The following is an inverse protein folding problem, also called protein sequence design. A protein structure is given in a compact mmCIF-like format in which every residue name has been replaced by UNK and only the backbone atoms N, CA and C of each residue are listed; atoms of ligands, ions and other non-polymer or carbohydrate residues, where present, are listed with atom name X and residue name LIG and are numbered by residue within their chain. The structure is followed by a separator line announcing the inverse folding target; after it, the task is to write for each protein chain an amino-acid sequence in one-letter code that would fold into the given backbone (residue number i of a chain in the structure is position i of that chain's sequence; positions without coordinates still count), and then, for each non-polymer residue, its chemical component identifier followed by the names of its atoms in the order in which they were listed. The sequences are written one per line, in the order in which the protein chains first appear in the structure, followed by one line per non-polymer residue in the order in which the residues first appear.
data_IF_506046852380
#
_entry.id   IF_506046852380
#
_cell.length_a   1.000
_cell.length_b   1.000
_cell.length_c   1.000
_cell.angle_alpha   90.00
_cell.angle_beta   90.00
_cell.angle_gamma   90.00
#
_symmetry.space_group_name_H-M   'P 1'
#
loop_
_entity.id
_entity.type
_entity.pdbx_description
1 polymer ?
#
# COMPACT_ATOMS: atom_id res chain seq x y z
N UNK A 1 63.56 -0.40 -6.88
CA UNK A 1 64.02 0.42 -8.33
C UNK A 1 63.02 1.34 -8.56
N UNK A 2 63.17 2.44 -8.73
CA UNK A 2 62.22 3.35 -9.24
C UNK A 2 63.40 3.97 -10.54
N UNK A 3 62.08 4.33 -11.83
CA UNK A 3 63.01 5.72 -11.98
C UNK A 3 61.19 6.74 -12.60
N UNK A 4 60.61 7.42 -12.21
CA UNK A 4 61.02 8.57 -12.34
C UNK A 4 60.34 9.43 -13.56
N UNK A 5 59.63 10.22 -14.24
CA UNK A 5 59.99 11.52 -14.77
C UNK A 5 58.71 11.24 -15.67
N UNK A 6 57.69 12.61 -16.43
CA UNK A 6 58.01 13.90 -16.04
C UNK A 6 56.89 14.56 -16.47
N UNK A 7 56.54 15.79 -15.80
CA UNK A 7 55.56 17.15 -16.55
C UNK A 7 55.84 17.69 -17.57
N UNK A 8 54.85 17.84 -18.29
CA UNK A 8 54.53 19.08 -19.27
C UNK A 8 53.40 19.64 -19.13
N UNK A 9 53.63 20.99 -18.56
CA UNK A 9 52.65 22.09 -18.17
C UNK A 9 52.85 22.69 -19.81
N UNK A 10 51.72 23.31 -20.47
CA UNK A 10 51.45 24.18 -21.61
C UNK A 10 50.25 25.23 -21.13
N UNK A 11 50.92 26.37 -20.95
CA UNK A 11 50.07 27.39 -20.87
C UNK A 11 49.16 28.35 -21.81
N UNK A 12 48.30 29.19 -21.89
CA UNK A 12 48.41 30.18 -22.94
C UNK A 12 47.07 30.17 -23.75
N UNK A 13 46.16 31.01 -23.71
CA UNK A 13 45.90 32.37 -23.91
C UNK A 13 44.41 32.81 -24.40
N UNK A 14 43.85 33.71 -23.45
CA UNK A 14 42.63 34.01 -23.39
C UNK A 14 42.94 35.41 -24.59
N UNK A 15 42.22 35.98 -25.13
CA UNK A 15 42.12 37.27 -24.98
C UNK A 15 40.62 37.83 -24.67
N UNK A 16 40.68 39.25 -23.98
CA UNK A 16 39.52 39.95 -23.59
C UNK A 16 39.22 40.29 -24.26
N UNK A 17 37.86 41.40 -24.37
CA UNK A 17 37.28 42.33 -25.38
C UNK A 17 36.02 41.72 -25.87
N UNK A 18 34.76 42.34 -25.96
CA UNK A 18 34.35 43.34 -25.73
C UNK A 18 33.40 44.34 -25.03
N UNK A 19 33.08 44.93 -24.46
CA UNK A 19 31.48 45.33 -23.98
C UNK A 19 31.26 46.26 -25.21
N UNK A 20 30.08 46.65 -25.11
CA UNK A 20 29.06 47.70 -25.30
C UNK A 20 27.71 47.10 -25.61
N UNK A 21 26.74 47.54 -25.33
CA UNK A 21 26.39 48.54 -24.92
C UNK A 21 24.76 48.24 -25.94
N UNK A 22 23.46 48.72 -25.18
CA UNK A 22 22.51 49.50 -25.29
C UNK A 22 21.37 48.96 -25.94
N UNK A 23 20.61 49.79 -24.86
CA UNK A 23 18.66 49.71 -25.31
C UNK A 23 17.81 49.04 -25.79
N UNK A 24 16.81 48.31 -23.87
CA UNK A 24 16.11 49.00 -24.24
C UNK A 24 14.73 48.58 -25.33
N UNK A 25 14.36 48.01 -25.15
CA UNK A 25 12.52 47.43 -25.78
C UNK A 25 12.09 46.62 -24.33
N UNK A 26 11.03 47.71 -23.32
CA UNK A 26 9.73 47.25 -22.53
C UNK A 26 8.98 47.01 -23.71
N UNK A 27 8.86 45.50 -23.99
CA UNK A 27 7.15 45.61 -24.56
C UNK A 27 6.75 44.44 -23.40
N UNK A 28 5.76 45.19 -23.02
CA UNK A 28 4.42 45.28 -22.16
C UNK A 28 3.94 43.36 -22.45
N UNK A 29 4.08 42.69 -22.37
CA UNK A 29 3.46 41.32 -23.31
C UNK A 29 2.56 40.92 -21.63
N UNK A 30 1.39 41.68 -21.51
CA UNK A 30 0.74 40.85 -20.58
C UNK A 30 0.18 39.36 -20.82
N UNK A 31 0.77 38.39 -20.51
CA UNK A 31 0.68 37.31 -20.46
C UNK A 31 -0.60 36.56 -19.27
N UNK A 32 -1.85 36.57 -20.41
CA UNK A 32 -3.15 36.16 -19.89
C UNK A 32 -3.07 34.74 -19.31
N UNK A 33 -2.37 34.29 -18.26
CA UNK A 33 -2.54 33.23 -17.40
C UNK A 33 -4.11 32.84 -17.73
N UNK A 34 -4.04 32.22 -19.07
CA UNK A 34 -5.74 31.28 -18.95
C UNK A 34 -5.71 30.25 -17.94
N UNK A 35 -5.76 30.22 -16.97
CA UNK A 35 -5.98 29.06 -15.69
C UNK A 35 -6.89 28.26 -17.14
N UNK A 36 -6.65 27.44 -17.96
CA UNK A 36 -7.49 26.25 -17.94
C UNK A 36 -7.81 25.48 -16.88
N UNK A 37 -8.91 25.76 -16.17
CA UNK A 37 -9.44 24.91 -15.46
C UNK A 37 -10.21 23.61 -16.38
N UNK A 38 -9.29 22.77 -16.74
CA UNK A 38 -9.38 21.68 -17.67
C UNK A 38 -10.33 20.84 -16.90
N UNK A 39 -11.59 20.13 -17.08
CA UNK A 39 -12.80 18.91 -16.85
C UNK A 39 -11.79 18.17 -16.33
N UNK A 40 -11.88 17.99 -15.11
CA UNK A 40 -11.45 16.82 -14.16
C UNK A 40 -10.64 15.68 -15.23
N UNK A 41 -9.34 16.19 -14.70
CA UNK A 41 -8.43 14.21 -14.81
C UNK A 41 -8.69 14.29 -13.31
N UNK A 42 -9.95 12.74 -13.78
CA UNK A 42 -9.79 11.48 -12.54
C UNK A 42 -8.25 11.52 -12.09
N UNK A 43 -7.91 12.31 -10.95
CA UNK A 43 -6.63 11.83 -10.25
C UNK A 43 -6.92 10.06 -9.86
N UNK A 44 -5.47 9.57 -10.83
CA UNK A 44 -5.49 8.24 -10.11
C UNK A 44 -5.66 7.87 -8.84
N UNK A 45 -6.51 6.82 -8.48
CA UNK A 45 -7.30 6.37 -7.21
C UNK A 45 -5.58 6.04 -5.98
N UNK A 46 -6.03 6.98 -5.20
CA UNK A 46 -4.61 6.18 -3.88
C UNK A 46 -5.29 5.28 -3.58
N UNK A 47 -4.19 4.86 -2.54
CA UNK A 47 -4.60 3.55 -1.55
C UNK A 47 -5.88 3.75 -0.72
N UNK A 48 -6.23 4.96 -0.08
CA UNK A 48 -7.26 5.32 0.63
C UNK A 48 -8.40 5.12 -0.23
N UNK A 49 -8.84 5.64 -1.60
CA UNK A 49 -9.85 5.61 -1.96
C UNK A 49 -9.93 3.99 -2.61
N UNK A 50 -9.00 3.10 -3.12
CA UNK A 50 -9.08 1.39 -2.70
C UNK A 50 -9.45 0.94 -1.86
N UNK A 51 -9.16 1.27 -0.59
CA UNK A 51 -9.98 0.62 0.99
C UNK A 51 -10.62 0.26 0.91
N UNK A 52 -11.02 -0.71 1.67
CA UNK A 52 -12.20 -1.14 1.97
C UNK A 52 -13.14 -0.09 2.82
N UNK A 53 -14.23 0.42 2.38
CA UNK A 53 -15.04 1.19 2.55
C UNK A 53 -16.29 1.04 3.63
N UNK A 54 -17.01 1.02 4.14
CA UNK A 54 -18.23 1.12 5.60
C UNK A 54 -19.33 0.63 4.26
N UNK A 55 -19.30 1.35 3.46
CA UNK A 55 -20.73 0.50 2.48
C UNK A 55 -20.37 -0.99 1.60
N UNK A 56 -18.93 -1.22 2.26
CA UNK A 56 -18.68 -2.60 1.57
C UNK A 56 -19.01 -3.63 2.63
N UNK A 57 -19.45 -3.45 3.60
CA UNK A 57 -19.29 -3.83 4.97
C UNK A 57 -20.62 -4.50 5.28
N UNK A 58 -20.93 -5.46 5.97
CA UNK A 58 -22.34 -5.63 6.93
C UNK A 58 -22.70 -4.60 7.24
N UNK A 59 -24.14 -4.31 7.59
CA UNK A 59 -24.17 -3.13 8.84
C UNK A 59 -23.95 -3.88 10.38
N UNK A 60 -23.33 -2.32 11.04
CA UNK A 60 -22.75 -3.15 12.34
C UNK A 60 -21.33 -2.64 12.43
N UNK A 61 -20.73 -2.67 11.52
CA UNK A 61 -19.46 -2.70 11.63
C UNK A 61 -18.76 -1.35 11.24
N UNK A 62 -17.72 -0.65 12.22
CA UNK A 62 -17.27 0.35 12.16
C UNK A 62 -15.97 0.78 12.60
N UNK A 63 -15.14 1.26 11.34
CA UNK A 63 -14.28 1.93 11.01
C UNK A 63 -13.36 2.22 12.48
N UNK A 64 -11.85 1.90 12.52
CA UNK A 64 -11.22 1.91 14.03
C UNK A 64 -10.38 2.88 13.56
N UNK A 65 -10.29 3.27 15.01
CA UNK A 65 -9.12 4.99 14.96
C UNK A 65 -7.87 4.80 14.66
N UNK A 66 -7.33 3.38 14.38
CA UNK A 66 -6.03 2.97 14.15
C UNK A 66 -6.12 2.73 12.40
N UNK A 67 -7.03 2.81 12.15
CA UNK A 67 -6.94 2.92 10.81
C UNK A 67 -6.13 4.45 9.68
N UNK A 68 -6.02 4.37 9.00
CA UNK A 68 -5.18 5.34 8.17
C UNK A 68 -4.22 5.08 7.01
N UNK A 69 -2.90 6.00 6.76
CA UNK A 69 -1.97 5.97 6.35
C UNK A 69 -0.73 5.05 6.95
N UNK A 70 -0.01 4.39 6.45
CA UNK A 70 0.61 3.24 7.04
C UNK A 70 2.02 4.09 7.91
N UNK A 71 2.05 5.57 7.81
CA UNK A 71 3.17 5.75 8.57
C UNK A 71 2.22 6.72 9.75
N UNK A 72 1.23 6.97 9.88
CA UNK A 72 0.54 7.25 10.43
C UNK A 72 0.14 5.91 11.41
N UNK A 73 -0.03 4.62 10.89
CA UNK A 73 -0.69 3.76 11.37
C UNK A 73 0.74 2.94 12.46
N UNK A 74 2.01 3.38 11.64
CA UNK A 74 3.43 2.76 12.78
C UNK A 74 3.41 3.54 13.50
N UNK A 75 3.04 5.32 13.83
CA UNK A 75 2.71 5.81 14.66
C UNK A 75 2.51 5.72 15.90
N UNK A 76 1.07 5.27 15.76
CA UNK A 76 0.51 4.62 16.64
C UNK A 76 0.42 3.26 17.01
N UNK A 77 1.01 2.75 16.62
CA UNK A 77 1.83 0.97 17.08
C UNK A 77 2.77 0.98 17.92
N UNK A 78 3.60 2.25 17.69
CA UNK A 78 4.65 2.01 18.20
C UNK A 78 5.48 2.63 19.53
N UNK A 79 3.74 3.06 20.34
CA UNK A 79 3.51 3.51 21.78
C UNK A 79 2.86 2.00 22.71
N UNK A 80 1.87 1.26 21.52
CA UNK A 80 1.06 0.82 22.03
C UNK A 80 2.06 -0.87 21.82
N UNK A 81 2.29 -1.34 20.64
CA UNK A 81 2.79 -2.33 20.69
C UNK A 81 4.27 -2.33 20.26
N UNK A 82 5.64 -2.06 20.68
CA UNK A 82 6.95 -1.71 19.94
C UNK A 82 7.42 -3.55 18.93
N UNK A 83 7.08 -3.94 19.29
CA UNK A 83 7.31 -5.36 18.44
C UNK A 83 6.56 -5.89 17.56
N UNK A 84 5.04 -5.38 17.00
CA UNK A 84 4.31 -5.32 15.62
C UNK A 84 4.83 -3.75 15.18
N UNK A 85 5.28 -2.73 16.08
CA UNK A 85 6.02 -1.91 15.29
C UNK A 85 7.12 -2.10 14.68
N UNK A 86 8.14 -2.77 15.38
CA UNK A 86 9.26 -3.44 14.52
C UNK A 86 9.06 -3.98 13.49
N UNK A 87 8.67 -5.54 13.33
CA UNK A 87 8.26 -6.07 12.12
C UNK A 87 7.63 -5.75 11.44
N UNK A 88 6.57 -4.65 11.61
CA UNK A 88 5.87 -4.17 10.47
C UNK A 88 6.46 -2.97 9.73
N UNK A 89 7.16 -1.62 10.58
CA UNK A 89 7.99 -1.53 10.16
C UNK A 89 9.28 -1.95 9.22
N UNK A 90 9.58 -2.86 9.16
CA UNK A 90 10.47 -3.42 8.48
C UNK A 90 10.25 -4.03 7.13
N UNK A 91 8.96 -4.78 7.42
CA UNK A 91 8.32 -4.72 5.89
C UNK A 91 7.62 -4.07 5.32
N UNK A 92 7.84 -2.86 5.91
CA UNK A 92 7.41 -1.43 5.01
C UNK A 92 8.36 -0.99 4.62
N UNK A 93 9.49 -0.93 5.18
CA UNK A 93 10.48 -0.39 4.49
C UNK A 93 11.17 -1.56 3.39
N UNK A 94 10.71 -2.97 3.93
CA UNK A 94 11.35 -3.61 2.70
C UNK A 94 10.93 -3.31 1.49
N UNK A 95 9.26 -3.33 2.08
CA UNK A 95 8.29 -3.00 0.51
C UNK A 95 9.23 -1.48 0.14
N UNK A 96 9.19 -0.43 0.14
CA UNK A 96 9.74 0.66 -0.35
C UNK A 96 10.99 0.40 -0.97
N UNK A 97 11.59 -0.35 -0.31
CA UNK A 97 12.81 -0.73 -1.33
C UNK A 97 13.11 -1.16 -2.50
N UNK A 98 11.27 -1.94 -2.77
CA UNK A 98 10.92 -2.86 -3.94
C UNK A 98 10.04 -2.03 -4.94
N UNK A 99 9.70 -0.62 -4.39
CA UNK A 99 9.22 0.21 -5.47
C UNK A 99 7.72 0.87 -4.59
N UNK A 100 7.07 0.51 -3.27
CA UNK A 100 6.04 0.40 -2.81
C UNK A 100 6.06 2.06 -2.52
N UNK A 101 5.29 2.94 -2.37
CA UNK A 101 4.82 4.62 -2.40
C UNK A 101 4.08 5.08 -1.58
N UNK A 102 3.23 4.90 -1.62
CA UNK A 102 2.51 4.43 -0.36
C UNK A 102 1.41 3.38 -0.07
N UNK A 103 0.60 3.60 1.55
CA UNK A 103 0.15 2.25 1.87
C UNK A 103 -1.56 3.09 2.70
N UNK A 104 -2.11 2.37 2.82
CA UNK A 104 -3.33 2.65 3.40
C UNK A 104 -3.80 1.38 4.42
N UNK A 105 -3.72 1.82 5.50
CA UNK A 105 -4.25 0.52 6.68
C UNK A 105 -6.35 0.58 7.07
N UNK A 106 -7.12 0.19 7.14
CA UNK A 106 -8.09 0.46 7.44
C UNK A 106 -8.59 -1.18 8.40
N UNK A 107 -9.09 -0.99 9.26
CA UNK A 107 -9.62 -1.90 10.34
C UNK A 107 -11.17 -1.39 10.83
N UNK A 108 -11.31 -2.60 11.19
CA UNK A 108 -13.29 -2.57 11.39
C UNK A 108 -13.49 -3.69 12.33
N UNK A 109 -14.31 -3.19 13.19
CA UNK A 109 -14.89 -3.54 14.38
C UNK A 109 -15.72 -3.71 14.40
N UNK A 110 -17.17 -4.52 15.14
CA UNK A 110 -18.46 -4.55 15.44
C UNK A 110 -18.39 -2.71 16.68
N UNK A 111 -17.68 -3.08 17.27
CA UNK A 111 -17.85 -2.50 18.71
C UNK A 111 -16.20 -1.58 18.89
N UNK A 112 -16.42 -0.64 19.64
CA UNK A 112 -15.07 0.55 19.85
C UNK A 112 -14.14 -0.35 20.99
N UNK A 113 -14.58 -1.15 21.69
CA UNK A 113 -14.19 -2.06 22.98
C UNK A 113 -13.37 -2.89 21.95
N UNK A 114 -13.83 -3.51 20.74
CA UNK A 114 -13.51 -4.87 19.70
C UNK A 114 -12.14 -4.05 19.01
N UNK A 115 -12.38 -2.70 18.12
CA UNK A 115 -11.13 -2.26 18.29
C UNK A 115 -10.32 -1.95 18.85
N UNK A 116 -10.45 -1.54 19.80
CA UNK A 116 -9.29 -1.15 21.10
C UNK A 116 -8.35 -2.72 20.74
N UNK A 117 -9.31 -3.90 21.18
CA UNK A 117 -8.79 -5.49 21.21
C UNK A 117 -7.75 -5.38 20.00
N UNK A 118 -7.81 -5.38 19.03
CA UNK A 118 -7.39 -5.42 17.89
C UNK A 118 -5.97 -5.06 17.68
N UNK A 119 -6.06 -3.33 17.99
CA UNK A 119 -5.10 -2.45 18.07
C UNK A 119 -3.58 -2.65 19.45
N UNK A 120 -4.28 -3.21 20.26
CA UNK A 120 -3.84 -3.37 21.50
C UNK A 120 -3.10 -4.66 21.52
N UNK A 121 -3.47 -6.08 21.12
CA UNK A 121 -3.29 -7.44 21.33
C UNK A 121 -2.05 -7.94 19.98
N UNK A 122 -1.87 -6.94 19.16
CA UNK A 122 -0.87 -7.53 18.41
C UNK A 122 -1.67 -8.53 17.51
N UNK A 123 -1.15 -9.68 16.79
CA UNK A 123 -1.34 -10.76 16.25
C UNK A 123 -2.16 -12.01 17.19
N UNK A 124 -2.25 -11.68 18.54
CA UNK A 124 -2.90 -12.94 19.41
C UNK A 124 -4.20 -12.74 19.70
N UNK A 125 -4.80 -12.03 19.42
CA UNK A 125 -6.15 -11.59 19.56
C UNK A 125 -7.28 -12.53 18.42
N UNK A 126 -6.33 -11.97 17.42
CA UNK A 126 -7.32 -11.99 15.93
C UNK A 126 -7.59 -13.66 15.95
N UNK A 127 -6.71 -14.64 16.26
CA UNK A 127 -7.19 -16.25 16.42
C UNK A 127 -8.31 -17.07 17.19
N UNK A 128 -8.40 -16.01 18.37
CA UNK A 128 -9.37 -16.09 19.23
C UNK A 128 -10.64 -15.38 18.92
N UNK A 129 -10.74 -14.11 18.45
CA UNK A 129 -11.63 -13.42 18.24
C UNK A 129 -13.02 -13.77 18.32
N UNK A 130 -14.25 -14.20 18.46
CA UNK A 130 -15.66 -14.78 18.48
C UNK A 130 -16.39 -13.14 17.60
N UNK A 131 -16.20 -12.28 17.35
CA UNK A 131 -16.82 -10.56 16.86
C UNK A 131 -16.42 -10.63 15.07
N UNK A 132 -16.96 -10.23 14.73
CA UNK A 132 -16.53 -10.10 13.12
C UNK A 132 -15.58 -8.71 13.37
N UNK A 133 -14.02 -8.80 12.59
CA UNK A 133 -13.37 -8.21 11.96
C UNK A 133 -13.23 -8.35 10.88
N UNK A 134 -12.65 -6.86 10.15
CA UNK A 134 -11.66 -6.65 8.47
C UNK A 134 -10.79 -5.93 9.28
N UNK A 135 -9.42 -6.52 8.19
CA UNK A 135 -8.05 -5.89 8.32
C UNK A 135 -7.38 -5.80 6.62
N UNK A 136 -7.25 -4.63 6.68
CA UNK A 136 -7.29 -4.13 5.19
C UNK A 136 -5.74 -3.40 5.16
N UNK A 137 -5.39 -3.74 4.07
CA UNK A 137 -3.53 -3.31 3.47
C UNK A 137 -3.89 -2.97 2.01
N UNK A 138 -3.81 -1.68 2.04
CA UNK A 138 -3.40 -1.71 0.27
C UNK A 138 -2.27 -0.71 -0.09
N UNK A 139 -0.99 -1.46 -0.74
CA UNK A 139 -0.02 -1.01 -0.85
C UNK A 139 -0.01 -0.31 -2.44
N UNK A 140 0.41 1.06 -3.01
CA UNK A 140 0.49 1.17 -4.06
C UNK A 140 2.46 1.45 -4.26
N UNK A 141 2.38 0.71 -5.42
CA UNK A 141 3.93 0.46 -6.20
C UNK A 141 3.93 1.45 -7.24
N UNK A 142 4.91 2.07 -7.05
CA UNK A 142 5.16 3.00 -8.70
C UNK A 142 4.86 2.87 -9.83
N UNK A 143 5.40 1.49 -9.80
CA UNK A 143 4.28 0.83 -11.36
C UNK A 143 3.83 -0.62 -11.20
N UNK A 144 3.01 -1.16 -12.10
CA UNK A 144 2.44 -2.55 -12.54
C UNK A 144 3.63 -3.87 -12.24
N UNK A 145 4.84 -3.48 -12.85
CA UNK A 145 5.82 -4.57 -12.57
C UNK A 145 6.16 -4.67 -11.25
N UNK A 146 6.61 -3.40 -10.38
CA UNK A 146 7.23 -3.40 -9.40
C UNK A 146 5.49 -4.66 -7.84
N UNK A 147 4.53 -3.74 -8.62
CA UNK A 147 3.40 -4.13 -7.39
C UNK A 147 3.33 -6.19 -7.93
N UNK A 148 3.48 -6.26 -9.34
CA UNK A 148 3.68 -7.95 -9.89
C UNK A 148 4.85 -8.33 -8.66
N UNK A 149 5.72 -8.13 -8.89
CA UNK A 149 7.26 -8.54 -7.88
C UNK A 149 6.42 -8.23 -6.52
N UNK A 150 5.96 -7.36 -6.03
CA UNK A 150 5.45 -7.65 -4.26
C UNK A 150 4.67 -8.49 -4.38
N UNK A 151 3.66 -8.70 -5.11
CA UNK A 151 2.75 -9.74 -4.77
C UNK A 151 3.42 -11.19 -4.01
N UNK A 152 4.56 -11.48 -4.98
CA UNK A 152 5.78 -12.71 -4.75
C UNK A 152 6.29 -12.34 -3.97
N UNK A 153 6.71 -11.52 -3.39
CA UNK A 153 8.07 -10.99 -2.56
C UNK A 153 7.57 -10.63 -1.25
N UNK A 154 6.38 -9.76 -1.17
CA UNK A 154 6.42 -9.04 -0.23
C UNK A 154 5.42 -9.72 0.34
N UNK A 155 5.84 -9.80 1.88
CA UNK A 155 4.79 -10.17 3.15
C UNK A 155 4.28 -8.82 4.30
N UNK A 156 2.78 -8.77 5.04
CA UNK A 156 2.78 -7.66 5.64
C UNK A 156 1.79 -8.37 6.73
N UNK A 157 2.32 -8.20 8.12
CA UNK A 157 1.65 -8.84 9.11
C UNK A 157 1.79 -10.41 8.82
N UNK A 158 2.71 -10.88 7.72
CA UNK A 158 3.23 -11.82 7.54
C UNK A 158 2.16 -12.80 6.72
N UNK A 159 1.22 -12.03 6.15
CA UNK A 159 0.45 -12.46 5.00
C UNK A 159 1.16 -11.94 4.05
N UNK A 160 1.31 -13.48 2.67
CA UNK A 160 1.85 -13.35 1.38
C UNK A 160 1.22 -14.65 0.81
N UNK A 161 1.51 -14.82 -0.40
CA UNK A 161 0.90 -15.39 -1.00
C UNK A 161 1.72 -16.96 -1.13
N UNK A 162 3.26 -16.73 -0.48
CA UNK A 162 3.68 -18.05 -0.23
C UNK A 162 3.10 -18.93 1.21
N UNK A 163 3.16 -17.72 1.95
CA UNK A 163 2.43 -18.11 3.32
C UNK A 163 1.19 -18.42 3.28
N UNK A 164 -0.05 -18.21 2.49
CA UNK A 164 -1.17 -18.57 2.20
C UNK A 164 -1.13 -19.68 1.37
N UNK A 165 -0.29 -20.14 0.40
CA UNK A 165 -0.11 -21.10 -0.13
C UNK A 165 0.09 -22.38 0.55
N UNK A 166 1.16 -22.39 1.69
CA UNK A 166 1.71 -23.54 2.14
C UNK A 166 0.87 -24.09 3.58
N UNK A 167 0.60 -22.76 4.19
CA UNK A 167 -0.65 -22.84 5.26
C UNK A 167 -1.64 -23.41 5.28
N UNK A 168 -2.76 -22.82 3.79
CA UNK A 168 -3.91 -23.04 3.76
C UNK A 168 -4.62 -24.50 2.99
N UNK A 169 -3.89 -25.15 2.92
CA UNK A 169 -4.37 -26.46 2.19
C UNK A 169 -5.20 -26.67 1.61
N UNK A 170 -6.53 -27.53 1.63
CA UNK A 170 -7.58 -27.72 0.87
C UNK A 170 -8.23 -26.47 0.64
N UNK A 171 -8.09 -25.53 1.63
CA UNK A 171 -9.21 -23.81 1.79
C UNK A 171 -8.51 -23.06 0.68
N UNK A 172 -7.29 -22.91 0.14
CA UNK A 172 -6.66 -22.33 -0.80
C UNK A 172 -7.30 -22.38 -1.71
N UNK A 173 -7.91 -20.92 -2.73
CA UNK A 173 -8.16 -20.14 -3.95
C UNK A 173 -6.85 -19.47 -4.84
N UNK A 174 -6.60 -20.05 -6.40
CA UNK A 174 -5.43 -19.19 -6.50
C UNK A 174 -6.05 -19.03 -8.49
N UNK A 175 -5.42 -17.51 -8.50
CA UNK A 175 -5.61 -17.00 -9.49
C UNK A 175 -6.90 -16.65 -10.25
N UNK A 176 -7.25 -16.77 -11.24
CA UNK A 176 -8.76 -16.27 -11.77
C UNK A 176 -9.76 -16.60 -10.83
N UNK A 177 -9.82 -17.93 -10.34
CA UNK A 177 -10.68 -18.79 -9.78
C UNK A 177 -11.16 -18.13 -8.40
N UNK A 178 -10.21 -17.24 -7.95
CA UNK A 178 -10.59 -16.54 -6.71
C UNK A 178 -11.76 -15.33 -7.44
N UNK A 179 -11.59 -14.89 -8.15
CA UNK A 179 -12.80 -13.68 -9.15
C UNK A 179 -12.17 -12.29 -8.98
N UNK A 180 -10.78 -11.92 -8.25
CA UNK A 180 -9.57 -10.59 -8.02
C UNK A 180 -8.36 -10.90 -8.91
N UNK A 181 -8.06 -11.80 -10.57
CA UNK A 181 -7.21 -11.90 -11.36
C UNK A 181 -6.47 -12.60 -11.08
N UNK A 182 -5.58 -12.86 -11.83
CA UNK A 182 -4.11 -13.42 -12.15
C UNK A 182 -3.56 -13.81 -11.27
N UNK A 183 -2.62 -12.50 -10.30
CA UNK A 183 -2.26 -12.81 -9.55
C UNK A 183 -2.61 -12.85 -8.41
N UNK A 184 -3.60 -13.75 -7.71
CA UNK A 184 -4.37 -13.44 -6.50
C UNK A 184 -4.27 -15.08 -6.26
N UNK A 185 -4.39 -14.63 -4.52
CA UNK A 185 -5.04 -16.33 -3.48
C UNK A 185 -5.63 -15.59 -2.19
N UNK A 186 -6.60 -16.75 -2.26
CA UNK A 186 -7.49 -16.66 -1.08
C UNK A 186 -7.91 -17.83 -0.28
N UNK A 187 -7.89 -18.21 1.18
CA UNK A 187 -7.76 -18.92 1.54
C UNK A 187 -9.42 -18.67 2.74
N UNK A 188 -10.07 -19.57 2.53
CA UNK A 188 -11.29 -19.81 3.36
C UNK A 188 -10.91 -21.23 4.06
N UNK A 189 -11.33 -20.39 5.31
CA UNK A 189 -11.43 -21.66 6.75
C UNK A 189 -12.31 -21.53 7.80
N UNK A 190 -13.24 -22.54 8.07
CA UNK A 190 -14.10 -22.27 9.37
C UNK A 190 -13.97 -23.84 10.36
N UNK A 191 -13.39 -23.06 11.81
CA UNK A 191 -13.08 -23.57 12.53
C UNK A 191 -13.65 -23.29 13.88
N UNK A 192 -14.69 -24.54 13.91
CA UNK A 192 -16.17 -24.10 14.83
C UNK A 192 -17.44 -23.11 14.35
N UNK A 193 -16.92 -21.87 15.11
CA UNK A 193 -18.15 -21.39 14.94
C UNK A 193 -17.41 -19.75 14.29
N UNK A 194 -16.03 -19.58 13.75
CA UNK A 194 -15.37 -19.40 13.85
C UNK A 194 -15.19 -19.33 11.89
N UNK A 195 -15.28 -18.06 11.33
CA UNK A 195 -14.98 -17.97 9.97
C UNK A 195 -14.06 -17.08 9.25
N UNK A 196 -13.07 -17.88 8.91
CA UNK A 196 -11.67 -17.12 8.21
C UNK A 196 -11.64 -16.59 6.86
N UNK A 197 -11.88 -15.76 6.46
CA UNK A 197 -11.30 -15.59 4.68
C UNK A 197 -10.16 -14.42 4.56
N UNK A 198 -9.37 -14.64 4.00
CA UNK A 198 -8.16 -13.66 3.72
C UNK A 198 -7.60 -14.29 2.46
N UNK A 199 -7.38 -13.04 1.82
CA UNK A 199 -7.20 -12.97 0.10
C UNK A 199 -5.95 -11.56 0.10
N UNK A 200 -4.78 -11.97 -0.89
CA UNK A 200 -4.08 -11.10 -1.25
C UNK A 200 -3.97 -11.26 -3.00
N UNK A 201 -4.24 -10.16 -3.61
CA UNK A 201 -3.73 -9.85 -5.14
C UNK A 201 -2.75 -8.58 -5.07
N UNK A 202 -2.99 -8.80 -6.40
CA UNK A 202 -2.19 -7.37 -7.25
C UNK A 202 -3.47 -7.46 -8.35
N UNK A 203 -3.39 -5.58 -8.55
CA UNK A 203 -4.20 -5.66 -9.72
C UNK A 203 -3.22 -3.76 -10.03
N UNK A 204 -2.83 -3.69 -11.54
CA UNK A 204 -2.39 -2.73 -11.57
C UNK A 204 -1.23 -2.35 -10.59
N UNK A 205 -1.19 -1.22 -10.47
CA UNK A 205 -0.14 -1.16 -8.95
C UNK A 205 -0.76 -1.12 -7.95
N UNK A 206 -1.24 -2.24 -7.54
CA UNK A 206 -1.62 -2.16 -6.07
C UNK A 206 -1.43 -3.61 -6.08
N UNK A 207 -0.95 -3.93 -5.03
CA UNK A 207 -1.44 -5.19 -3.97
C UNK A 207 -1.98 -4.80 -2.79
N UNK A 208 -2.95 -5.68 -2.52
CA UNK A 208 -4.04 -5.67 -1.69
C UNK A 208 -4.05 -6.58 -1.17
N UNK A 209 -4.02 -6.55 0.57
CA UNK A 209 -4.35 -7.86 1.60
C UNK A 209 -5.69 -7.37 2.50
N UNK A 210 -6.43 -8.41 2.61
CA UNK A 210 -7.67 -8.57 2.77
C UNK A 210 -7.84 -9.30 4.37
N UNK A 211 -8.32 -9.55 5.04
CA UNK A 211 -8.24 -10.57 6.33
C UNK A 211 -9.99 -10.30 6.81
N UNK A 212 -10.58 -11.21 6.67
CA UNK A 212 -12.12 -11.23 7.24
C UNK A 212 -12.66 -12.13 8.12
N UNK A 213 -12.41 -11.85 9.38
CA UNK A 213 -13.36 -12.88 10.16
C UNK A 213 -14.73 -12.78 10.65
N UNK A 214 -15.05 -13.86 10.50
CA UNK A 214 -16.57 -13.72 11.38
C UNK A 214 -17.57 -13.19 10.89
N UNK A 215 -17.44 -12.76 9.37
CA UNK A 215 -18.50 -12.19 8.70
C UNK A 215 -18.79 -13.88 7.93
N UNK A 216 -19.96 -13.75 6.84
CA UNK A 216 -20.36 -14.85 5.99
C UNK A 216 -19.46 -14.66 4.77
N UNK A 217 -19.10 -15.51 4.43
CA UNK A 217 -17.99 -15.77 3.29
C UNK A 217 -18.36 -15.95 1.98
N UNK A 218 -19.72 -15.27 1.97
CA UNK A 218 -20.00 -14.83 0.10
C UNK A 218 -20.07 -13.41 0.56
N UNK A 219 -20.27 -12.44 1.57
CA UNK A 219 -20.17 -11.06 1.90
C UNK A 219 -18.61 -10.93 1.82
N UNK A 220 -18.03 -12.04 2.57
CA UNK A 220 -16.51 -11.54 2.79
C UNK A 220 -15.73 -11.38 1.10
N UNK A 221 -16.19 -12.46 0.53
CA UNK A 221 -15.95 -12.44 -1.20
C UNK A 221 -16.45 -11.03 -2.38
N UNK A 222 -17.71 -10.57 -1.70
CA UNK A 222 -18.14 -9.34 -2.14
C UNK A 222 -17.17 -8.25 -1.99
N UNK A 223 -16.99 -8.02 -0.09
CA UNK A 223 -15.76 -7.15 0.13
C UNK A 223 -14.59 -6.60 -1.10
N UNK A 224 -13.34 -8.29 -1.40
CA UNK A 224 -12.83 -8.42 -1.98
C UNK A 224 -12.89 -7.81 -3.34
N UNK A 225 -14.32 -8.36 -3.41
CA UNK A 225 -14.36 -7.85 -5.26
C UNK A 225 -14.65 -6.04 -5.67
N UNK A 226 -15.69 -5.57 -4.52
CA UNK A 226 -15.67 -4.63 -4.52
C UNK A 226 -14.54 -3.76 -4.18
N UNK A 227 -13.97 -3.89 -3.29
CA UNK A 227 -12.27 -3.29 -3.56
C UNK A 227 -11.71 -3.48 -4.71
N UNK A 228 -11.66 -4.79 -5.32
CA UNK A 228 -10.56 -4.65 -7.10
C UNK A 228 -11.30 -3.92 -7.30
N UNK A 229 -12.86 -3.68 -7.53
CA UNK A 229 -13.40 -2.85 -8.84
C UNK A 229 -12.71 -1.55 -8.60
N UNK A 230 -12.47 -1.08 -7.54
CA UNK A 230 -12.36 0.24 -7.22
C UNK A 230 -10.63 1.08 -8.37
N UNK A 231 -9.74 -0.31 -8.51
CA UNK A 231 -8.84 -0.20 -8.86
C UNK A 231 -9.07 0.04 -9.86
N UNK A 232 -9.10 1.43 -10.65
CA UNK A 232 -9.59 1.89 -12.34
C UNK A 232 -7.85 2.39 -13.27
#
# INVERSE_FOLDING_TARGET
MLPHSSLTESHLLQPAGTLLAMHRWIAMMALLIVVACGPGGSSAAGPADVAVQASDLPKGLQKCDGSGDMDSFLAAVKTKDPSTYSSTKKEWDDAKSHGATQAQVAFFADSKDHCTSIQNSGNGDLSTATYPVVINFVIQFKDESAASKGYTTESIFGFSESTISTTGGAGVTKGTDTGLGKNSIALTIAIGNQSFYVAVWQNKNFMVILGVLNVDLAQSKKVATNENGRIK
#
